data_IF_838075567568
#
_entry.id   IF_838075567568
#
_cell.length_a   1.000
_cell.length_b   1.000
_cell.length_c   1.000
_cell.angle_alpha   90.00
_cell.angle_beta   90.00
_cell.angle_gamma   90.00
#
_symmetry.space_group_name_H-M   'P 1'
#
loop_
_entity.id
_entity.type
_entity.pdbx_description
1 polymer ?
#
# COMPACT_ATOMS: atom_id res chain seq x y z
N UNK A 1 5.91 1.66 20.47
CA UNK A 1 6.38 2.68 19.24
C UNK A 1 6.58 1.98 17.67
N UNK A 2 7.10 0.50 18.45
CA UNK A 2 7.65 -0.51 17.25
C UNK A 2 6.29 -0.90 16.17
N UNK A 3 5.10 -0.79 16.34
CA UNK A 3 4.34 -0.82 15.56
C UNK A 3 3.55 0.13 14.46
N UNK A 4 4.25 1.73 15.23
CA UNK A 4 4.37 2.37 14.05
C UNK A 4 5.11 2.62 13.33
N UNK A 5 6.51 2.34 13.51
CA UNK A 5 7.66 2.31 12.84
C UNK A 5 7.21 0.95 11.26
N UNK A 6 6.73 -0.24 12.21
CA UNK A 6 6.21 -1.18 11.02
C UNK A 6 5.13 -0.63 10.28
N UNK A 7 4.60 0.15 10.95
CA UNK A 7 3.18 0.56 9.62
C UNK A 7 3.53 1.40 8.76
N UNK A 8 4.57 2.36 9.61
CA UNK A 8 5.42 3.62 8.27
C UNK A 8 5.90 2.75 7.03
N UNK A 9 6.43 2.37 7.71
CA UNK A 9 7.96 1.37 6.94
C UNK A 9 7.19 0.24 5.63
N UNK A 10 5.80 -0.37 5.95
CA UNK A 10 5.62 -1.08 4.98
C UNK A 10 4.51 0.08 3.88
N UNK A 11 4.44 0.97 5.02
CA UNK A 11 3.12 2.15 3.97
C UNK A 11 4.49 2.64 2.57
N UNK A 12 5.54 2.68 3.09
CA UNK A 12 6.83 2.96 2.29
C UNK A 12 6.72 2.21 1.22
N UNK A 13 7.13 0.60 1.53
CA UNK A 13 7.64 -0.38 0.73
C UNK A 13 5.86 -0.78 -0.10
N UNK A 14 4.66 -1.22 0.32
CA UNK A 14 3.74 -1.30 -0.75
C UNK A 14 3.90 0.09 -1.49
N UNK A 15 4.15 1.20 -1.58
CA UNK A 15 3.83 2.12 -2.08
C UNK A 15 5.20 1.70 -3.32
N UNK A 16 6.33 1.58 -3.02
CA UNK A 16 7.43 1.38 -4.18
C UNK A 16 7.14 0.51 -5.00
N UNK A 17 6.68 -1.05 -4.07
CA UNK A 17 6.44 -2.00 -4.84
C UNK A 17 5.49 -1.62 -6.02
N UNK A 18 4.11 -0.74 -5.91
CA UNK A 18 3.02 -0.74 -6.69
C UNK A 18 3.44 0.18 -8.08
N UNK A 19 4.50 0.82 -7.09
CA UNK A 19 5.02 2.08 -8.01
C UNK A 19 6.08 1.21 -9.45
N UNK A 20 6.81 0.47 -8.64
CA UNK A 20 7.76 -0.34 -9.13
C UNK A 20 7.21 -1.45 -10.64
N UNK A 21 6.31 -1.90 -10.26
CA UNK A 21 5.08 -2.87 -11.04
C UNK A 21 4.86 -1.40 -12.02
N UNK A 22 4.19 -0.81 -12.04
CA UNK A 22 3.36 0.08 -12.77
C UNK A 22 4.15 0.49 -13.74
N UNK A 23 5.22 0.52 -12.91
CA UNK A 23 6.91 0.68 -14.34
C UNK A 23 7.33 -0.22 -15.14
N UNK A 24 6.78 -0.78 -15.02
CA UNK A 24 7.14 -2.43 -15.54
C UNK A 24 8.80 -2.78 -15.08
N UNK A 25 9.34 -2.54 -13.99
CA UNK A 25 10.55 -2.63 -13.37
C UNK A 25 10.19 -3.72 -12.50
N UNK A 26 8.92 -4.30 -12.16
CA UNK A 26 8.80 -5.45 -11.38
C UNK A 26 7.58 -6.25 -12.15
N UNK A 27 8.20 -7.54 -12.64
CA UNK A 27 7.41 -7.99 -13.88
C UNK A 27 6.53 -8.79 -12.74
N UNK A 28 5.55 -9.51 -12.81
CA UNK A 28 4.39 -10.63 -12.73
C UNK A 28 5.31 -11.20 -11.62
N UNK A 29 4.84 -12.24 -10.50
CA UNK A 29 5.65 -12.53 -9.89
C UNK A 29 5.05 -13.39 -8.46
N UNK A 30 5.17 -14.45 -8.06
CA UNK A 30 4.92 -14.96 -6.98
C UNK A 30 4.84 -14.74 -5.06
N UNK A 31 5.47 -13.33 -5.26
CA UNK A 31 6.13 -12.53 -3.65
C UNK A 31 5.33 -11.97 -3.37
N UNK A 32 5.71 -11.01 -4.67
CA UNK A 32 5.79 -9.23 -4.25
C UNK A 32 4.00 -8.82 -5.25
N UNK A 33 3.75 -7.88 -4.75
CA UNK A 33 2.24 -7.13 -5.72
C UNK A 33 0.69 -7.31 -5.45
N UNK A 34 0.11 -6.87 -6.23
CA UNK A 34 -1.29 -7.34 -5.63
C UNK A 34 -1.57 -8.58 -6.64
N UNK A 35 -1.48 -9.84 -6.21
CA UNK A 35 -1.77 -10.72 -7.30
C UNK A 35 -3.03 -11.34 -7.24
N UNK A 36 -3.85 -11.01 -8.21
CA UNK A 36 -5.38 -11.84 -8.16
C UNK A 36 -5.03 -12.40 -9.37
N UNK A 37 -5.45 -13.87 -9.95
CA UNK A 37 -5.87 -14.17 -11.07
C UNK A 37 -5.87 -12.99 -12.62
N UNK A 38 -6.00 -12.48 -12.05
CA UNK A 38 -6.83 -11.32 -13.61
C UNK A 38 -5.36 -10.38 -13.82
N UNK A 39 -4.23 -9.90 -12.54
CA UNK A 39 -3.31 -9.07 -12.73
C UNK A 39 -2.05 -9.94 -13.12
N UNK A 40 -2.20 -11.28 -12.88
CA UNK A 40 -1.06 -11.96 -13.03
C UNK A 40 -1.24 -12.93 -14.81
N UNK A 41 -2.24 -12.25 -14.94
CA UNK A 41 -2.64 -12.96 -17.01
C UNK A 41 -1.52 -12.79 -17.59
N UNK A 42 -0.82 -11.20 -17.31
CA UNK A 42 0.00 -11.01 -18.46
C UNK A 42 0.80 -10.08 -18.20
N UNK A 43 1.86 -9.89 -18.63
CA UNK A 43 2.75 -8.90 -18.32
C UNK A 43 2.04 -7.33 -18.43
N UNK A 44 1.05 -7.10 -19.52
CA UNK A 44 0.44 -5.89 -19.76
C UNK A 44 -0.45 -5.93 -18.73
N UNK A 45 -1.50 -6.99 -18.50
CA UNK A 45 -2.29 -6.81 -17.11
C UNK A 45 -1.58 -6.51 -15.91
N UNK A 46 -0.35 -6.71 -15.37
CA UNK A 46 -0.11 -6.72 -14.59
C UNK A 46 0.25 -4.97 -14.49
N UNK A 47 0.72 -4.56 -15.16
CA UNK A 47 1.12 -3.43 -15.08
C UNK A 47 0.21 -2.31 -15.05
N UNK A 48 -0.97 -2.40 -16.10
CA UNK A 48 -2.11 -1.93 -15.95
C UNK A 48 -3.07 -2.09 -14.90
N UNK A 49 -2.71 -2.99 -14.04
CA UNK A 49 -3.23 -3.03 -12.72
C UNK A 49 -2.56 -1.97 -11.58
N UNK A 50 -1.30 -2.03 -11.63
CA UNK A 50 -0.73 -1.25 -10.77
C UNK A 50 -0.31 0.08 -11.18
N UNK A 51 -0.90 0.32 -12.31
CA UNK A 51 -0.76 1.72 -13.00
C UNK A 51 -2.25 2.33 -12.42
N UNK A 52 -3.15 1.16 -12.31
CA UNK A 52 -4.83 1.84 -11.51
C UNK A 52 -4.39 2.19 -10.54
N UNK A 53 -4.05 0.73 -9.38
CA UNK A 53 -3.63 1.18 -8.00
C UNK A 53 -2.72 2.02 -7.47
N UNK A 54 -1.58 2.75 -8.01
CA UNK A 54 -0.88 3.45 -7.95
C UNK A 54 -1.61 5.22 -6.97
N UNK A 55 -2.74 5.80 -7.93
CA UNK A 55 -2.86 6.77 -6.84
C UNK A 55 -3.66 6.59 -5.68
N UNK A 56 -4.61 5.34 -5.10
CA UNK A 56 -5.44 5.00 -3.86
C UNK A 56 -4.03 4.67 -3.41
N UNK A 57 -2.67 3.95 -3.36
CA UNK A 57 -1.45 3.80 -2.73
C UNK A 57 -1.46 4.63 -2.60
N UNK A 58 -0.84 5.69 -3.42
CA UNK A 58 -0.23 6.84 -3.21
C UNK A 58 -0.69 7.64 -1.86
N UNK A 59 -2.29 7.93 -1.85
CA UNK A 59 -2.84 8.81 -0.84
C UNK A 59 -2.71 8.39 0.05
N UNK A 60 -3.00 6.50 0.52
CA UNK A 60 -3.06 6.08 1.52
C UNK A 60 -1.72 5.94 2.29
N UNK A 61 -0.05 6.10 1.68
CA UNK A 61 1.33 5.91 1.64
C UNK A 61 1.94 7.62 2.41
N UNK A 62 0.96 8.36 1.44
CA UNK A 62 1.36 10.02 2.16
C UNK A 62 0.51 10.21 3.50
N UNK A 63 -0.97 9.67 3.81
CA UNK A 63 -1.20 9.77 4.78
C UNK A 63 -0.79 8.90 6.02
N UNK A 64 -0.39 7.40 5.81
CA UNK A 64 0.05 6.84 6.58
C UNK A 64 1.52 7.63 7.30
N UNK A 65 2.47 7.82 6.33
CA UNK A 65 3.90 8.22 6.51
C UNK A 65 3.82 9.65 7.14
N UNK A 66 3.14 10.67 6.72
CA UNK A 66 2.72 11.42 7.30
C UNK A 66 2.10 11.74 8.93
N UNK A 67 1.31 10.48 9.41
CA UNK A 67 0.78 10.52 10.73
C UNK A 67 1.63 9.71 11.25
N UNK A 68 2.60 8.49 10.68
CA UNK A 68 3.54 7.93 11.78
C UNK A 68 4.61 8.84 11.60
N UNK A 69 5.24 9.84 11.03
CA UNK A 69 6.25 10.94 11.35
C UNK A 69 5.91 11.58 12.83
N UNK A 70 4.37 12.12 12.65
CA UNK A 70 3.83 13.15 13.72
C UNK A 70 3.99 11.92 14.76
N UNK A 71 3.49 11.15 14.93
CA UNK A 71 3.60 10.28 15.91
C UNK A 71 5.28 10.17 16.50
N UNK A 72 6.07 10.00 15.72
CA UNK A 72 7.26 9.35 16.17
C UNK A 72 8.23 10.58 16.53
N UNK A 73 7.70 12.08 16.00
CA UNK A 73 8.73 13.20 16.19
C UNK A 73 7.90 14.12 17.59
N UNK A 74 6.38 14.14 17.40
CA UNK A 74 5.67 15.01 18.37
C UNK A 74 4.77 14.48 19.35
N UNK A 75 5.38 13.00 19.06
CA UNK A 75 4.51 12.18 20.23
C UNK A 75 2.92 12.08 20.05
N UNK A 76 2.06 11.43 21.17
CA UNK A 76 0.98 11.03 20.73
C UNK A 76 -0.30 11.78 21.73
N UNK A 77 -1.25 11.85 21.25
CA UNK A 77 -2.25 13.17 22.02
C UNK A 77 -1.97 12.09 23.83
N UNK A 78 -2.97 12.63 24.74
CA UNK A 78 -2.84 12.15 26.28
C UNK A 78 -4.26 11.01 25.77
N UNK A 79 -3.80 9.87 26.19
CA UNK A 79 -4.67 8.55 26.83
C UNK A 79 -4.49 7.97 25.45
N UNK A 80 -4.09 8.10 24.18
CA UNK A 80 -3.47 6.81 23.02
C UNK A 80 -1.88 6.28 23.12
N UNK A 81 -2.04 5.22 23.15
CA UNK A 81 -0.71 4.22 23.15
C UNK A 81 -0.48 3.90 21.91
N UNK A 82 1.18 3.67 21.88
CA UNK A 82 1.81 3.48 20.73
C UNK A 82 1.22 2.35 19.94
N UNK A 83 0.47 1.37 20.38
CA UNK A 83 -0.09 0.37 19.87
C UNK A 83 -1.24 0.41 19.52
N UNK A 84 -2.10 1.23 19.86
CA UNK A 84 -3.36 2.10 19.56
C UNK A 84 -3.11 2.79 18.14
N UNK A 85 -2.45 3.58 17.89
CA UNK A 85 -1.87 4.38 17.11
C UNK A 85 -1.01 3.74 15.75
N UNK A 86 -0.27 2.42 16.09
CA UNK A 86 0.43 1.88 15.27
C UNK A 86 -1.25 0.92 14.70
N UNK A 87 -1.83 0.56 15.45
CA UNK A 87 -2.53 -0.28 15.10
C UNK A 87 -3.99 0.43 14.05
N UNK A 88 -4.55 1.12 14.39
CA UNK A 88 -5.31 2.46 13.16
C UNK A 88 -4.06 2.59 11.93
N UNK A 89 -3.18 3.03 11.97
CA UNK A 89 -2.15 3.54 10.86
C UNK A 89 -1.83 1.91 10.17
N UNK A 90 -1.99 0.99 10.78
CA UNK A 90 -2.18 -0.90 10.60
C UNK A 90 -3.50 -1.15 9.07
N UNK A 91 -4.89 -0.47 10.34
CA UNK A 91 -6.01 -1.09 9.71
C UNK A 91 -6.36 0.09 8.60
N UNK A 92 -5.73 1.42 8.93
CA UNK A 92 -5.83 2.05 7.36
C UNK A 92 -5.10 2.08 5.96
N UNK A 93 -3.99 1.45 6.05
CA UNK A 93 -3.13 0.57 5.17
C UNK A 93 -4.16 -0.63 4.60
N UNK A 94 -4.50 -1.31 5.38
CA UNK A 94 -5.62 -2.58 5.16
C UNK A 94 -6.63 -2.22 4.36
N UNK A 95 -7.26 -1.24 4.46
CA UNK A 95 -8.17 -0.93 3.28
C UNK A 95 -8.31 -0.18 2.32
N UNK A 96 -7.07 0.42 2.23
CA UNK A 96 -6.26 1.04 0.96
C UNK A 96 -5.54 -0.35 0.35
N UNK A 97 -5.34 -1.21 0.63
CA UNK A 97 -4.83 -2.47 0.27
C UNK A 97 -5.76 -3.07 -0.23
N UNK A 98 -6.63 -3.28 0.15
CA UNK A 98 -8.31 -4.05 -0.52
C UNK A 98 -9.09 -3.42 -1.75
N UNK A 99 -8.95 -1.45 -1.17
CA UNK A 99 -9.05 -0.69 -2.50
C UNK A 99 -8.31 -1.11 -3.59
N UNK A 100 -7.43 -0.93 -3.41
CA UNK A 100 -6.54 -1.05 -4.41
C UNK A 100 -6.27 -2.76 -5.42
N UNK A 101 -6.69 -3.43 -4.35
CA UNK A 101 -6.77 -4.74 -5.31
C UNK A 101 -8.17 -5.21 -6.29
N UNK A 102 -9.06 -4.35 -5.85
CA UNK A 102 -9.87 -4.69 -6.15
C UNK A 102 -10.48 -3.37 -7.49
N UNK A 103 -9.59 -2.25 -7.42
CA UNK A 103 -9.47 -1.42 -8.42
C UNK A 103 -8.44 -2.22 -9.75
N UNK A 104 -7.15 -2.76 -8.88
CA UNK A 104 -6.15 -3.06 -10.01
C UNK A 104 -6.48 -4.75 -10.72
N UNK A 105 -7.77 -5.46 -9.94
CA UNK A 105 -8.31 -6.25 -10.50
C UNK A 105 -8.93 -6.04 -11.72
N UNK A 106 -10.20 -5.28 -11.13
CA UNK A 106 -11.09 -4.26 -12.47
C UNK A 106 -10.40 -4.10 -13.82
N UNK A 107 -9.06 -3.15 -13.59
CA UNK A 107 -8.46 -2.69 -14.46
C UNK A 107 -7.77 -4.21 -15.15
N UNK A 108 -7.05 -4.87 -14.55
CA UNK A 108 -6.23 -6.06 -15.27
C UNK A 108 -7.49 -7.32 -16.08
N UNK A 109 -9.04 -6.78 -15.67
CA UNK A 109 -9.95 -8.12 -16.85
C UNK A 109 -10.17 -7.32 -18.20
N UNK A 110 -9.89 -5.83 -17.99
CA UNK A 110 -10.12 -4.66 -19.19
C UNK A 110 -8.88 -4.46 -20.21
N UNK A 111 -7.77 -5.00 -19.52
CA UNK A 111 -6.37 -5.02 -20.41
C UNK A 111 -6.25 -6.36 -21.56
#
# INVERSE_FOLDING_TARGET
MAVVWVATGLAVLVWAMTLAAARGVLPANGLAGIRTPATQRSEAAWEAAHRAALPVVSVAAVLVVAAGVVVLLAGMPDGVTPEAAGLTLLGAQAVAVVVAAVVADRAARRA
#
